data_IF_912063587083
#
_entry.id   IF_912063587083
#
_cell.length_a   1.000
_cell.length_b   1.000
_cell.length_c   1.000
_cell.angle_alpha   90.00
_cell.angle_beta   90.00
_cell.angle_gamma   90.00
#
_symmetry.space_group_name_H-M   'P 1'
#
loop_
_entity.id
_entity.type
_entity.pdbx_description
1 polymer ?
#
# COMPACT_ATOMS: atom_id res chain seq x y z
N UNK A 1 -3.77 -7.87 -15.87
CA UNK A 1 -3.36 -7.81 -14.06
C UNK A 1 -1.73 -8.07 -14.47
N UNK A 2 -1.51 -6.67 -14.09
CA UNK A 2 0.45 -6.23 -14.51
C UNK A 2 0.94 -6.85 -12.80
N UNK A 3 1.79 -7.71 -13.29
CA UNK A 3 2.63 -8.50 -12.16
C UNK A 3 4.30 -7.85 -12.75
N UNK A 4 4.09 -6.68 -11.65
CA UNK A 4 6.04 -6.32 -11.19
C UNK A 4 6.49 -6.96 -11.03
N UNK A 5 7.23 -8.43 -11.22
CA UNK A 5 7.87 -8.93 -11.16
C UNK A 5 9.38 -8.81 -10.45
N UNK A 6 10.12 -7.95 -10.80
CA UNK A 6 10.99 -7.42 -10.48
C UNK A 6 10.78 -7.01 -9.02
N UNK A 7 9.82 -5.83 -9.16
CA UNK A 7 9.16 -4.95 -7.84
C UNK A 7 8.93 -5.58 -7.05
N UNK A 8 8.41 -6.63 -7.40
CA UNK A 8 8.11 -7.77 -6.34
C UNK A 8 9.58 -8.94 -5.66
N UNK A 9 10.51 -9.22 -6.40
CA UNK A 9 11.53 -9.87 -5.61
C UNK A 9 12.51 -8.68 -4.70
N UNK A 10 11.97 -7.69 -5.49
CA UNK A 10 13.22 -6.40 -4.55
C UNK A 10 12.34 -6.29 -3.08
N UNK A 11 10.89 -6.30 -2.88
CA UNK A 11 9.75 -6.19 -1.97
C UNK A 11 10.75 -7.28 -0.70
N UNK A 12 10.11 -8.58 -1.85
CA UNK A 12 10.32 -10.06 -1.01
C UNK A 12 11.61 -10.25 -0.50
N UNK A 13 12.43 -9.44 -0.85
CA UNK A 13 14.06 -9.46 -0.50
C UNK A 13 14.27 -8.67 0.76
N UNK A 14 13.42 -7.45 0.80
CA UNK A 14 13.71 -6.80 1.66
C UNK A 14 12.22 -7.63 3.02
N UNK A 15 11.36 -7.94 2.99
CA UNK A 15 10.68 -8.88 3.34
C UNK A 15 11.74 -9.97 4.38
N UNK A 16 12.50 -10.74 3.49
CA UNK A 16 13.03 -11.64 4.24
C UNK A 16 14.14 -11.15 5.01
N UNK A 17 14.70 -10.14 5.45
CA UNK A 17 15.41 -9.58 5.69
C UNK A 17 16.88 -10.60 5.63
N UNK A 18 17.68 -10.10 6.59
CA UNK A 18 19.13 -11.53 6.96
C UNK A 18 18.96 -12.32 6.66
N UNK A 19 17.31 -13.25 6.77
CA UNK A 19 17.63 -14.47 6.99
C UNK A 19 17.33 -15.34 5.44
N UNK A 20 18.49 -16.37 5.65
CA UNK A 20 18.46 -17.62 4.96
C UNK A 20 17.01 -17.90 4.42
N UNK A 21 16.71 -18.08 3.19
CA UNK A 21 15.59 -18.39 1.85
C UNK A 21 14.74 -19.61 2.99
N UNK A 22 15.41 -20.88 3.21
CA UNK A 22 14.89 -21.72 3.91
C UNK A 22 13.96 -21.35 5.47
N UNK A 23 14.55 -20.12 6.38
CA UNK A 23 13.95 -19.82 7.63
C UNK A 23 12.78 -18.99 7.12
N UNK A 24 13.16 -18.20 6.74
CA UNK A 24 11.68 -17.48 5.51
C UNK A 24 10.56 -17.92 5.27
N UNK A 25 11.23 -18.96 4.27
CA UNK A 25 9.87 -20.14 3.56
C UNK A 25 9.14 -20.71 4.85
N UNK A 26 9.89 -21.55 6.31
CA UNK A 26 9.53 -21.71 7.38
C UNK A 26 8.90 -21.46 8.22
N UNK A 27 9.26 -19.79 8.11
CA UNK A 27 8.45 -18.91 8.62
C UNK A 27 6.71 -18.72 8.55
N UNK A 28 7.00 -18.28 6.91
CA UNK A 28 5.60 -18.37 6.19
C UNK A 28 4.93 -19.65 6.58
N UNK A 29 5.11 -20.40 6.16
CA UNK A 29 4.61 -21.83 5.45
C UNK A 29 4.40 -21.52 4.09
N UNK A 30 5.59 -21.55 3.46
CA UNK A 30 5.59 -21.54 1.88
C UNK A 30 7.04 -22.05 1.70
N UNK A 31 6.94 -23.15 0.32
CA UNK A 31 8.38 -23.54 -0.40
C UNK A 31 9.40 -22.85 -0.29
N UNK A 32 10.76 -23.09 -0.03
CA UNK A 32 11.87 -22.53 0.15
C UNK A 32 11.92 -22.40 -1.82
N UNK A 33 11.61 -23.16 -2.30
CA UNK A 33 11.94 -23.47 -3.80
C UNK A 33 11.26 -22.32 -4.88
N UNK A 34 9.91 -22.06 -4.07
CA UNK A 34 8.65 -21.26 -4.81
C UNK A 34 9.64 -19.79 -4.34
N UNK A 35 10.27 -19.30 -3.05
CA UNK A 35 10.61 -18.00 -2.61
C UNK A 35 11.81 -17.98 -3.41
N UNK A 36 12.70 -18.64 -3.74
CA UNK A 36 14.00 -18.76 -4.58
C UNK A 36 13.82 -18.33 -6.26
N UNK A 37 12.65 -18.97 -6.59
CA UNK A 37 12.36 -18.88 -8.16
C UNK A 37 11.63 -17.95 -8.03
N UNK A 38 11.07 -17.02 -6.59
CA UNK A 38 10.22 -15.36 -6.71
C UNK A 38 11.64 -14.55 -6.94
N UNK A 39 12.30 -14.95 -5.72
CA UNK A 39 13.98 -13.70 -6.18
C UNK A 39 14.40 -13.83 -7.11
N UNK A 40 14.35 -14.97 -8.04
CA UNK A 40 15.47 -14.17 -8.78
C UNK A 40 14.52 -14.16 -10.03
N UNK A 41 13.16 -13.61 -10.17
CA UNK A 41 12.43 -12.85 -11.26
C UNK A 41 11.94 -14.15 -12.41
N UNK A 42 11.96 -15.47 -11.65
CA UNK A 42 11.85 -16.78 -12.69
C UNK A 42 10.66 -17.44 -13.21
N UNK A 43 9.58 -16.73 -12.46
CA UNK A 43 7.85 -16.74 -12.17
C UNK A 43 7.30 -15.21 -12.94
N UNK A 44 6.89 -15.64 -14.29
CA UNK A 44 5.82 -15.09 -14.74
C UNK A 44 4.59 -14.78 -14.47
N UNK A 45 4.44 -15.41 -13.35
CA UNK A 45 2.84 -15.69 -12.56
C UNK A 45 2.91 -14.75 -11.40
N UNK A 46 1.85 -13.68 -11.12
CA UNK A 46 1.91 -13.29 -9.62
C UNK A 46 1.55 -14.54 -8.69
N UNK A 47 1.86 -14.69 -7.40
CA UNK A 47 1.49 -15.49 -6.66
C UNK A 47 0.31 -15.50 -6.49
N UNK A 48 -0.87 -16.56 -5.61
CA UNK A 48 -1.95 -15.93 -5.21
C UNK A 48 -2.16 -14.91 -4.02
N UNK A 49 -2.71 -14.06 -4.14
CA UNK A 49 -3.07 -13.13 -2.57
C UNK A 49 -2.83 -13.74 -1.35
N UNK A 50 -3.36 -14.87 -1.19
CA UNK A 50 -3.30 -16.35 -0.20
C UNK A 50 -1.90 -15.94 0.07
N UNK A 51 -1.12 -16.56 -0.72
CA UNK A 51 0.67 -16.57 -0.54
C UNK A 51 1.24 -15.44 -0.05
N UNK A 52 0.58 -14.33 -0.72
CA UNK A 52 1.55 -13.24 -0.86
C UNK A 52 1.17 -12.69 0.93
N UNK A 53 0.13 -12.89 1.43
CA UNK A 53 -0.39 -12.45 2.93
C UNK A 53 0.70 -13.41 4.14
N UNK A 54 0.47 -14.52 3.41
CA UNK A 54 1.83 -15.28 4.69
C UNK A 54 2.99 -14.71 4.49
N UNK A 55 3.69 -14.66 3.21
CA UNK A 55 5.05 -13.92 2.83
C UNK A 55 4.97 -12.37 4.16
N UNK A 56 4.03 -11.39 3.84
CA UNK A 56 4.01 -10.32 4.34
C UNK A 56 3.62 -10.39 5.84
N UNK A 57 2.91 -11.47 6.09
CA UNK A 57 2.82 -11.91 7.62
C UNK A 57 4.04 -11.77 8.58
N UNK A 58 5.39 -12.02 7.97
CA UNK A 58 6.34 -12.61 8.45
C UNK A 58 7.83 -11.87 7.95
N UNK A 59 6.88 -10.76 7.35
CA UNK A 59 8.24 -10.12 6.57
C UNK A 59 9.10 -9.22 7.75
N UNK A 60 10.30 -8.40 7.67
CA UNK A 60 11.36 -8.15 8.54
C UNK A 60 11.34 -6.63 8.03
N UNK A 61 11.46 -5.83 8.39
CA UNK A 61 11.54 -4.01 7.57
C UNK A 61 10.34 -3.45 6.79
N UNK A 62 9.35 -3.50 7.64
CA UNK A 62 7.97 -2.84 7.69
C UNK A 62 7.66 -3.08 6.37
N UNK A 63 7.75 -4.25 5.32
CA UNK A 63 7.03 -4.43 4.17
C UNK A 63 5.53 -4.62 4.39
N UNK A 64 5.14 -4.26 3.55
CA UNK A 64 3.26 -3.99 4.15
C UNK A 64 3.22 -5.48 2.85
N UNK A 65 1.65 -6.08 3.46
CA UNK A 65 1.19 -7.04 2.28
C UNK A 65 0.59 -5.81 1.29
N UNK A 66 -0.26 -4.80 1.53
CA UNK A 66 -0.46 -4.07 0.69
C UNK A 66 0.71 -3.76 -0.72
N UNK A 67 2.22 -3.62 -0.41
CA UNK A 67 3.18 -3.26 -1.53
C UNK A 67 3.24 -4.48 -2.23
N UNK A 68 3.95 -5.85 -1.49
CA UNK A 68 3.40 -7.07 -2.41
C UNK A 68 2.24 -7.27 -3.28
N UNK A 69 1.39 -6.77 -2.76
CA UNK A 69 -0.21 -6.97 -3.56
C UNK A 69 -0.22 -6.25 -4.29
N UNK A 70 0.58 -4.94 -4.03
CA UNK A 70 0.33 -3.82 -5.58
C UNK A 70 1.34 -4.26 -6.30
N UNK A 71 2.49 -4.77 -6.01
CA UNK A 71 3.42 -5.33 -7.03
C UNK A 71 3.04 -6.74 -7.76
N UNK A 72 2.37 -7.25 -7.06
CA UNK A 72 1.63 -8.71 -8.05
C UNK A 72 0.21 -8.27 -8.81
N UNK A 73 -0.06 -6.69 -8.76
CA UNK A 73 -1.17 -6.61 -9.81
C UNK A 73 -2.41 -7.02 -9.23
N UNK A 74 -2.18 -7.12 -7.82
CA UNK A 74 -3.87 -6.92 -6.94
C UNK A 74 -4.20 -5.78 -6.57
N UNK A 75 -3.20 -4.48 -6.71
CA UNK A 75 -4.03 -3.63 -6.09
C UNK A 75 -3.25 -2.16 -7.01
N UNK A 76 -4.05 -1.96 -7.38
CA UNK A 76 -3.28 -0.63 -8.02
C UNK A 76 -3.07 0.69 -7.11
N UNK A 77 -1.62 0.89 -7.43
CA UNK A 77 -0.74 1.67 -6.48
C UNK A 77 -1.60 3.29 -6.37
N UNK A 78 -3.10 3.30 -6.85
CA UNK A 78 -3.18 4.78 -6.66
C UNK A 78 -3.75 5.10 -5.14
N UNK A 79 -3.32 4.65 -4.33
CA UNK A 79 -3.12 5.42 -3.26
C UNK A 79 -1.77 6.15 -2.98
N UNK A 80 -0.67 5.71 -3.51
CA UNK A 80 0.64 6.70 -3.35
C UNK A 80 0.54 7.44 -4.82
N UNK A 81 -0.60 7.70 -5.83
CA UNK A 81 -0.85 8.85 -6.39
C UNK A 81 -1.17 9.79 -6.10
N UNK A 82 -2.42 9.76 -4.71
CA UNK A 82 -3.04 10.26 -4.08
C UNK A 82 -1.76 11.35 -3.05
N UNK A 83 -0.29 10.60 -2.19
CA UNK A 83 0.41 11.34 -1.67
C UNK A 83 1.32 12.09 -2.92
N UNK A 84 1.36 11.72 -4.07
CA UNK A 84 2.16 12.27 -5.06
C UNK A 84 1.55 14.12 -5.22
N UNK A 85 0.62 14.15 -5.07
CA UNK A 85 -0.56 15.34 -5.83
C UNK A 85 -0.65 16.03 -4.62
N UNK A 86 -0.27 15.59 -3.29
CA UNK A 86 -0.18 16.47 -1.78
C UNK A 86 0.68 17.24 -1.66
N UNK A 87 0.26 18.47 -2.30
CA UNK A 87 1.75 19.23 -1.49
C UNK A 87 2.33 19.42 -0.53
N UNK A 88 3.66 19.15 -0.08
CA UNK A 88 5.13 19.18 1.21
C UNK A 88 3.63 19.77 2.01
N UNK A 89 3.38 20.83 2.52
CA UNK A 89 2.28 21.42 3.30
C UNK A 89 1.59 20.19 4.06
N UNK A 90 0.60 19.61 3.08
CA UNK A 90 -0.34 18.70 2.99
C UNK A 90 0.09 17.28 3.71
N UNK A 91 1.54 16.95 3.70
CA UNK A 91 2.01 16.08 4.03
C UNK A 91 1.65 15.65 5.56
N UNK A 92 2.67 16.75 5.82
CA UNK A 92 2.53 17.08 7.46
C UNK A 92 1.12 17.05 8.40
N UNK A 93 0.40 17.45 7.81
CA UNK A 93 -1.41 17.20 8.40
C UNK A 93 -1.26 15.65 7.79
N UNK A 94 -1.21 14.67 7.21
CA UNK A 94 -1.42 13.79 6.88
C UNK A 94 -0.82 12.56 7.23
N UNK A 95 0.66 12.88 8.45
CA UNK A 95 1.29 12.39 8.84
C UNK A 95 0.64 12.57 10.69
N UNK A 96 0.08 14.03 10.80
CA UNK A 96 -0.36 14.08 12.02
C UNK A 96 -1.97 12.99 12.05
N UNK A 97 -2.49 13.31 11.44
CA UNK A 97 -4.03 12.68 11.28
C UNK A 97 -3.70 11.17 11.51
N UNK A 98 -2.68 10.39 10.30
CA UNK A 98 -2.69 9.13 10.79
C UNK A 98 -2.38 8.40 12.57
N UNK A 99 -1.64 9.60 13.33
CA UNK A 99 -1.42 9.75 14.55
C UNK A 99 -2.33 9.68 15.68
N UNK A 100 -3.52 9.92 15.01
CA UNK A 100 -4.49 10.96 16.16
C UNK A 100 -5.90 9.47 15.99
N UNK A 101 -6.55 9.75 17.14
CA UNK A 101 -7.67 8.35 18.17
C UNK A 101 -8.41 8.32 17.25
N UNK A 102 -8.77 6.87 16.59
CA UNK A 102 -9.75 6.66 15.64
C UNK A 102 -11.55 8.03 15.73
N UNK A 103 -11.54 8.11 16.93
CA UNK A 103 -12.77 8.78 17.10
C UNK A 103 -12.34 10.49 16.47
N UNK A 104 -11.38 10.80 17.17
CA UNK A 104 -11.02 12.48 16.31
C UNK A 104 -10.42 12.44 14.54
N UNK A 105 -10.47 10.99 14.22
CA UNK A 105 -9.95 10.97 12.57
C UNK A 105 -11.49 10.53 12.03
N UNK A 106 -12.55 10.49 12.38
CA UNK A 106 -13.91 10.59 12.49
C UNK A 106 -14.05 11.63 12.19
N UNK A 107 -14.37 12.52 13.27
CA UNK A 107 -14.83 13.58 13.25
C UNK A 107 -13.88 14.71 12.60
N UNK A 108 -12.44 15.10 12.46
CA UNK A 108 -12.10 15.66 11.05
C UNK A 108 -12.49 14.66 9.65
N UNK A 109 -12.94 13.56 9.46
CA UNK A 109 -13.31 13.42 8.20
C UNK A 109 -14.65 14.03 7.98
N UNK A 110 -15.39 14.12 8.88
CA UNK A 110 -17.27 14.79 9.01
C UNK A 110 -16.75 16.10 8.57
N UNK A 111 -16.16 16.99 9.69
CA UNK A 111 -15.84 18.42 9.17
C UNK A 111 -15.33 18.42 8.09
N UNK A 112 -14.76 17.56 7.09
CA UNK A 112 -13.59 18.03 6.08
C UNK A 112 -15.41 17.45 4.87
N UNK A 113 -15.76 16.72 5.11
CA UNK A 113 -16.88 16.65 4.46
C UNK A 113 -17.95 17.81 4.08
N UNK A 114 -18.32 18.31 5.34
CA UNK A 114 -18.82 19.22 5.41
C UNK A 114 -18.33 20.42 4.78
N UNK A 115 -17.18 20.63 4.76
CA UNK A 115 -16.77 22.30 4.32
C UNK A 115 -16.25 22.00 2.65
N UNK A 116 -16.64 20.44 1.87
CA UNK A 116 -16.02 20.40 0.46
C UNK A 116 -17.52 21.02 0.16
N UNK A 117 -18.53 20.15 0.87
CA UNK A 117 -19.95 20.52 0.44
C UNK A 117 -19.95 21.72 0.46
N UNK A 118 -19.87 22.44 1.22
CA UNK A 118 -19.83 24.01 1.28
C UNK A 118 -19.30 24.74 -0.02
N UNK A 119 -18.27 24.65 -0.06
CA UNK A 119 -17.35 24.69 -1.20
C UNK A 119 -18.15 24.35 -2.58
N UNK A 120 -18.39 23.45 -2.73
CA UNK A 120 -19.33 22.96 -3.98
C UNK A 120 -20.73 23.71 -3.81
N UNK A 121 -21.12 24.14 -3.25
CA UNK A 121 -22.45 24.77 -3.06
C UNK A 121 -22.23 26.41 -3.63
N UNK A 122 -20.98 27.00 -3.04
CA UNK A 122 -20.34 28.05 -3.05
C UNK A 122 -20.23 28.65 -4.36
N UNK A 123 -19.45 27.48 -5.65
CA UNK A 123 -18.94 27.64 -6.93
C UNK A 123 -20.26 27.31 -7.38
N UNK A 124 -21.16 26.31 -7.04
CA UNK A 124 -22.78 26.27 -8.23
C UNK A 124 -23.31 27.53 -8.00
N UNK A 125 -23.08 28.42 -6.75
CA UNK A 125 -24.11 29.70 -6.91
C UNK A 125 -23.36 30.99 -7.43
N UNK A 126 -22.18 31.04 -7.95
CA UNK A 126 -20.83 31.57 -8.56
C UNK A 126 -21.42 31.38 -10.28
N UNK A 127 -21.90 30.23 -10.42
CA UNK A 127 -21.81 29.74 -11.86
C UNK A 127 -23.51 29.93 -12.69
N UNK A 128 -24.37 30.25 -11.67
CA UNK A 128 -25.71 30.61 -11.74
C UNK A 128 -26.06 32.08 -11.63
N UNK A 129 -25.06 32.94 -11.72
CA UNK A 129 -25.36 34.49 -11.42
C UNK A 129 -24.65 35.12 -13.19
N UNK A 130 -23.93 34.64 -14.01
CA UNK A 130 -23.92 34.85 -15.38
C UNK A 130 -24.94 34.47 -15.96
#
# INVERSE_FOLDING_TARGET
MDFNKSKFAQLLTLAKGERSINKYGNDAGVDPGYISRLLRELIDTAPSAAIIIKLASKAYNEVSAEQLLAAAGYLNDSQNDLLDCIPPEGLMYFRKLKNLPPDAQKEFLEAFKQHTKLIEQFEKNKNKKD
#
